data_IF_611237405542
#
_entry.id   IF_611237405542
#
_cell.length_a   1.000
_cell.length_b   1.000
_cell.length_c   1.000
_cell.angle_alpha   90.00
_cell.angle_beta   90.00
_cell.angle_gamma   90.00
#
_symmetry.space_group_name_H-M   'P 1'
#
loop_
_entity.id
_entity.type
_entity.pdbx_description
1 polymer ?
#
# COMPACT_ATOMS: atom_id res chain seq x y z
N UNK A 1 11.60 -13.63 -36.75
CA UNK A 1 12.59 -12.51 -35.39
C UNK A 1 12.92 -13.15 -34.88
N UNK A 2 14.54 -12.78 -34.44
CA UNK A 2 15.34 -13.55 -33.08
C UNK A 2 14.42 -13.45 -31.97
N UNK A 3 14.90 -14.44 -30.92
CA UNK A 3 14.48 -14.82 -29.10
C UNK A 3 14.61 -13.36 -29.00
N UNK A 4 15.82 -12.18 -29.19
CA UNK A 4 16.23 -11.52 -28.32
C UNK A 4 15.61 -10.71 -28.87
N UNK A 5 14.91 -10.40 -30.24
CA UNK A 5 14.18 -9.27 -30.42
C UNK A 5 12.65 -9.03 -30.03
N UNK A 6 12.47 -10.25 -29.90
CA UNK A 6 10.91 -10.90 -29.02
C UNK A 6 11.15 -10.30 -27.99
N UNK A 7 11.83 -10.90 -27.00
CA UNK A 7 12.35 -10.12 -25.88
C UNK A 7 12.28 -8.72 -25.93
N UNK A 8 13.39 -8.19 -26.49
CA UNK A 8 13.15 -6.49 -26.76
C UNK A 8 11.64 -6.07 -26.74
N UNK A 9 10.93 -6.54 -27.78
CA UNK A 9 9.70 -6.16 -28.10
C UNK A 9 8.60 -6.33 -26.66
N UNK A 10 8.57 -7.19 -26.22
CA UNK A 10 7.51 -7.57 -24.87
C UNK A 10 8.18 -6.48 -23.89
N UNK A 11 9.36 -6.59 -23.87
CA UNK A 11 10.33 -5.76 -22.39
C UNK A 11 9.18 -4.23 -23.24
N UNK A 12 9.09 -3.27 -24.25
CA UNK A 12 8.73 -1.95 -24.64
C UNK A 12 7.60 -2.30 -24.28
N UNK A 13 6.81 -2.95 -24.54
CA UNK A 13 5.28 -3.02 -24.31
C UNK A 13 4.64 -3.20 -22.48
N UNK A 14 5.16 -3.89 -22.18
CA UNK A 14 5.62 -3.87 -20.23
C UNK A 14 6.50 -2.19 -20.32
N UNK A 15 6.46 -1.56 -20.78
CA UNK A 15 7.66 -0.35 -20.33
C UNK A 15 9.05 -0.42 -19.28
N UNK A 16 9.97 -1.73 -19.81
CA UNK A 16 10.22 -2.16 -18.58
C UNK A 16 11.52 -1.77 -19.35
N UNK A 17 12.70 -1.25 -18.17
CA UNK A 17 13.85 -1.23 -18.78
C UNK A 17 14.92 -2.59 -18.83
N UNK A 18 16.44 -2.27 -19.48
CA UNK A 18 16.74 -3.44 -20.23
C UNK A 18 17.85 -3.52 -18.11
N UNK A 19 17.51 -2.51 -17.82
CA UNK A 19 18.46 -2.90 -15.91
C UNK A 19 17.12 -3.13 -15.00
N UNK A 20 16.08 -3.16 -15.52
CA UNK A 20 14.63 -3.87 -14.62
C UNK A 20 14.61 -5.36 -14.92
N UNK A 21 14.69 -5.05 -16.24
CA UNK A 21 15.01 -6.90 -16.81
C UNK A 21 16.19 -8.05 -16.50
N UNK A 22 17.23 -7.00 -16.33
CA UNK A 22 18.29 -7.63 -15.58
C UNK A 22 18.64 -8.11 -14.24
N UNK A 23 17.62 -7.48 -14.04
CA UNK A 23 17.75 -7.37 -12.23
C UNK A 23 17.07 -8.48 -11.67
N UNK A 24 15.62 -8.75 -12.23
CA UNK A 24 14.79 -9.42 -12.32
C UNK A 24 15.20 -10.80 -12.59
N UNK A 25 15.96 -11.16 -13.59
CA UNK A 25 16.68 -12.04 -14.00
C UNK A 25 17.75 -12.60 -12.85
N UNK A 26 18.41 -11.33 -12.55
CA UNK A 26 19.56 -12.10 -11.37
C UNK A 26 20.89 -11.75 -12.61
N UNK A 27 20.96 -10.95 -13.24
CA UNK A 27 22.55 -10.49 -13.74
C UNK A 27 22.69 -9.31 -13.30
N UNK A 28 24.03 -9.41 -12.99
CA UNK A 28 24.95 -8.38 -12.33
C UNK A 28 24.69 -7.22 -13.25
N UNK A 29 24.35 -7.19 -14.44
CA UNK A 29 24.73 -5.93 -15.45
C UNK A 29 23.75 -5.65 -16.71
N UNK A 30 23.03 -5.17 -17.02
CA UNK A 30 22.62 -4.72 -18.05
C UNK A 30 22.95 -5.08 -19.43
N UNK A 31 24.34 -5.22 -19.72
CA UNK A 31 25.12 -5.24 -20.56
C UNK A 31 24.51 -6.74 -21.02
N UNK A 32 24.28 -7.94 -20.06
CA UNK A 32 23.79 -9.56 -20.60
C UNK A 32 22.56 -8.83 -21.70
N UNK A 33 21.50 -8.11 -21.06
CA UNK A 33 20.66 -8.40 -21.79
C UNK A 33 20.62 -7.56 -23.46
N UNK A 34 20.96 -6.43 -23.12
CA UNK A 34 21.65 -5.56 -24.57
C UNK A 34 22.25 -6.59 -25.57
N UNK A 35 23.30 -7.70 -24.99
CA UNK A 35 24.04 -8.29 -26.02
C UNK A 35 22.85 -9.80 -26.36
N UNK A 36 21.66 -10.07 -25.48
CA UNK A 36 21.00 -11.23 -25.78
C UNK A 36 20.17 -10.29 -26.52
N UNK A 37 19.66 -9.09 -26.44
CA UNK A 37 18.62 -7.89 -27.14
C UNK A 37 19.25 -8.06 -28.69
N UNK A 38 20.08 -8.03 -29.01
CA UNK A 38 21.10 -7.64 -29.84
C UNK A 38 21.57 -8.96 -30.79
N UNK A 39 21.37 -9.99 -30.45
CA UNK A 39 21.14 -11.32 -30.79
C UNK A 39 22.98 -12.12 -31.08
N UNK A 40 23.53 -11.17 -29.83
CA UNK A 40 25.03 -11.95 -30.02
C UNK A 40 25.35 -12.87 -28.51
N UNK A 41 23.83 -13.19 -27.67
CA UNK A 41 23.87 -14.25 -26.85
C UNK A 41 22.81 -14.92 -27.01
N UNK A 42 22.24 -15.89 -26.93
CA UNK A 42 21.78 -17.07 -27.19
C UNK A 42 20.90 -17.56 -26.40
N UNK A 43 19.88 -17.22 -25.75
CA UNK A 43 19.24 -17.64 -24.93
C UNK A 43 18.91 -18.97 -24.53
N UNK A 44 19.51 -20.00 -23.60
CA UNK A 44 19.26 -21.21 -23.46
C UNK A 44 17.58 -21.44 -22.96
N UNK A 45 16.87 -22.92 -23.51
CA UNK A 45 15.65 -23.30 -22.66
C UNK A 45 15.20 -22.84 -21.62
N UNK A 46 16.36 -23.09 -20.66
CA UNK A 46 16.30 -23.03 -19.02
C UNK A 46 16.18 -21.72 -19.00
N UNK A 47 16.95 -20.53 -19.58
CA UNK A 47 17.11 -19.20 -19.31
C UNK A 47 15.25 -18.79 -19.88
N UNK A 48 15.18 -19.51 -20.58
CA UNK A 48 13.93 -18.89 -21.42
C UNK A 48 12.38 -19.07 -20.62
N UNK A 49 12.07 -19.71 -19.80
CA UNK A 49 10.99 -20.00 -19.09
C UNK A 49 11.44 -18.73 -17.72
N UNK A 50 12.39 -18.37 -17.41
CA UNK A 50 12.73 -17.23 -16.57
C UNK A 50 12.27 -16.05 -17.37
N UNK A 51 12.76 -15.82 -18.55
CA UNK A 51 11.98 -14.52 -19.16
C UNK A 51 10.98 -14.41 -19.42
N UNK A 52 10.27 -15.65 -19.74
CA UNK A 52 8.95 -15.34 -19.98
C UNK A 52 8.25 -15.05 -18.46
N UNK A 53 8.68 -15.98 -17.54
CA UNK A 53 7.64 -15.61 -16.34
C UNK A 53 7.66 -14.07 -16.20
N UNK A 54 9.27 -13.52 -16.18
CA UNK A 54 9.78 -12.13 -15.89
C UNK A 54 9.19 -10.87 -17.16
N UNK A 55 8.36 -11.45 -18.20
CA UNK A 55 7.68 -10.73 -19.39
C UNK A 55 6.28 -11.14 -19.53
N UNK A 56 5.94 -11.38 -17.99
CA UNK A 56 4.04 -12.01 -18.52
C UNK A 56 3.98 -12.35 -19.70
N UNK A 57 4.65 -13.43 -20.34
CA UNK A 57 4.80 -13.95 -21.48
C UNK A 57 4.38 -15.77 -21.22
N UNK A 58 4.52 -15.99 -22.38
CA UNK A 58 4.98 -18.13 -22.61
C UNK A 58 6.19 -17.76 -23.68
N UNK A 59 7.35 -19.03 -22.74
CA UNK A 59 8.28 -19.50 -23.93
C UNK A 59 8.08 -19.40 -25.43
N UNK A 60 6.77 -19.91 -25.46
CA UNK A 60 6.61 -20.14 -26.86
C UNK A 60 6.47 -18.75 -27.80
N UNK A 61 5.68 -17.76 -26.77
CA UNK A 61 5.62 -16.62 -27.31
C UNK A 61 6.74 -15.80 -28.10
N UNK A 62 7.76 -16.06 -26.63
CA UNK A 62 9.40 -15.49 -27.49
C UNK A 62 9.01 -16.18 -28.26
N UNK A 63 9.40 -17.84 -28.58
CA UNK A 63 10.19 -18.06 -29.67
C UNK A 63 9.42 -17.45 -30.96
N UNK A 64 8.03 -18.06 -30.92
CA UNK A 64 7.06 -17.55 -32.47
C UNK A 64 6.91 -16.28 -32.39
N UNK A 65 6.97 -15.16 -31.73
CA UNK A 65 6.88 -13.69 -31.64
C UNK A 65 5.72 -13.16 -31.34
N UNK A 66 4.58 -14.50 -31.46
CA UNK A 66 3.53 -13.91 -31.66
C UNK A 66 2.17 -13.86 -30.59
N UNK A 67 2.60 -12.85 -29.45
CA UNK A 67 1.95 -12.14 -28.52
C UNK A 67 0.66 -11.85 -28.53
N UNK A 68 -0.07 -12.89 -28.90
CA UNK A 68 -1.21 -12.49 -28.87
C UNK A 68 -1.99 -11.70 -28.05
N UNK A 69 -2.70 -10.64 -28.72
CA UNK A 69 -2.95 -9.22 -28.23
C UNK A 69 -4.02 -10.11 -27.27
N UNK A 70 -4.17 -9.54 -26.13
CA UNK A 70 -5.35 -9.86 -25.21
C UNK A 70 -6.15 -8.64 -24.62
N UNK A 71 -5.92 -7.42 -25.92
CA UNK A 71 -6.84 -6.44 -26.00
C UNK A 71 -8.15 -6.49 -26.51
N UNK A 72 -8.63 -8.05 -26.80
CA UNK A 72 -10.31 -7.75 -27.48
C UNK A 72 -10.42 -8.91 -26.88
N UNK A 73 -11.03 -9.17 -25.68
CA UNK A 73 -12.33 -9.73 -25.12
C UNK A 73 -12.28 -8.62 -23.69
N UNK A 74 -13.45 -8.19 -23.85
CA UNK A 74 -14.25 -7.73 -23.05
C UNK A 74 -15.07 -8.76 -21.93
N UNK A 75 -13.82 -9.54 -21.25
CA UNK A 75 -14.89 -10.09 -19.79
C UNK A 75 -13.47 -9.80 -19.13
N UNK A 76 -13.46 -9.33 -18.36
CA UNK A 76 -12.38 -8.86 -16.96
C UNK A 76 -12.98 -10.51 -16.07
N UNK A 77 -12.14 -11.46 -16.33
CA UNK A 77 -12.14 -12.74 -15.78
C UNK A 77 -10.28 -12.30 -14.45
N UNK A 78 -11.00 -11.18 -13.84
CA UNK A 78 -9.49 -11.47 -12.74
C UNK A 78 -9.08 -13.10 -12.48
N UNK A 79 -7.93 -13.77 -12.72
CA UNK A 79 -7.61 -14.44 -12.57
C UNK A 79 -8.65 -14.72 -10.83
N UNK A 80 -9.03 -15.98 -11.00
CA UNK A 80 -9.53 -16.08 -9.42
C UNK A 80 -8.67 -16.37 -8.07
N UNK A 81 -8.80 -15.62 -7.28
CA UNK A 81 -7.73 -15.44 -6.23
C UNK A 81 -7.82 -16.73 -5.85
N UNK A 82 -6.87 -17.16 -5.31
CA UNK A 82 -6.64 -18.33 -4.37
C UNK A 82 -7.27 -19.24 -3.41
N UNK A 83 -8.10 -19.87 -4.17
CA UNK A 83 -8.72 -19.98 -3.32
C UNK A 83 -9.19 -21.44 -1.91
N UNK A 84 -7.28 -22.04 -2.29
CA UNK A 84 -6.94 -22.77 -1.25
C UNK A 84 -7.02 -21.97 -0.05
N UNK A 85 -7.04 -20.84 0.46
CA UNK A 85 -7.17 -20.04 1.85
C UNK A 85 -8.66 -19.90 1.46
N UNK A 86 -9.86 -20.48 1.35
CA UNK A 86 -11.15 -20.17 1.71
C UNK A 86 -11.04 -20.83 2.99
N UNK A 87 -11.09 -20.55 4.13
CA UNK A 87 -11.94 -21.11 5.67
C UNK A 87 -13.23 -20.85 5.25
N UNK A 88 -14.23 -21.58 4.94
CA UNK A 88 -15.37 -21.26 5.24
C UNK A 88 -15.78 -20.80 6.28
N UNK A 89 -17.25 -19.89 5.85
CA UNK A 89 -17.65 -18.68 7.03
C UNK A 89 -18.81 -19.71 8.06
N UNK A 90 -18.47 -19.18 9.39
CA UNK A 90 -19.05 -20.77 10.51
C UNK A 90 -20.80 -20.58 9.51
N UNK A 91 -21.20 -21.60 9.82
CA UNK A 91 -22.17 -21.40 9.75
C UNK A 91 -23.44 -20.82 10.91
N UNK A 92 -23.75 -19.86 11.40
CA UNK A 92 -24.24 -19.47 12.41
C UNK A 92 -25.84 -19.01 12.31
N UNK A 93 -26.96 -19.76 12.72
CA UNK A 93 -28.65 -19.83 12.96
C UNK A 93 -28.89 -18.26 13.54
N UNK A 94 -28.22 -17.53 14.18
CA UNK A 94 -28.81 -16.22 14.66
C UNK A 94 -29.15 -15.26 13.61
N UNK A 95 -30.26 -14.77 13.72
CA UNK A 95 -30.87 -13.53 13.13
C UNK A 95 -29.79 -12.58 12.65
N UNK A 96 -30.10 -11.55 11.92
CA UNK A 96 -28.62 -10.64 11.38
C UNK A 96 -27.94 -9.98 12.31
N UNK A 97 -27.12 -10.27 12.61
CA UNK A 97 -25.88 -9.84 13.54
C UNK A 97 -25.43 -8.67 12.28
N UNK A 98 -24.65 -7.65 12.75
CA UNK A 98 -24.00 -6.74 11.72
C UNK A 98 -22.61 -7.52 11.71
N UNK A 99 -22.08 -8.08 10.60
CA UNK A 99 -20.35 -8.57 10.68
C UNK A 99 -19.65 -6.98 10.32
N UNK A 100 -18.26 -7.59 10.77
CA UNK A 100 -17.29 -6.67 10.71
C UNK A 100 -15.79 -7.32 9.94
N UNK A 101 -15.39 -6.81 9.28
CA UNK A 101 -14.51 -7.40 8.04
C UNK A 101 -13.01 -6.65 8.28
N UNK A 102 -12.02 -6.95 8.50
CA UNK A 102 -10.96 -6.23 8.44
C UNK A 102 -9.93 -6.17 6.90
N UNK A 103 -10.10 -5.39 6.33
CA UNK A 103 -9.47 -5.17 4.74
C UNK A 103 -7.68 -4.73 5.62
N UNK A 104 -6.72 -5.68 5.35
CA UNK A 104 -5.48 -5.30 5.66
C UNK A 104 -4.25 -4.91 3.81
N UNK A 105 -4.23 -3.68 3.66
CA UNK A 105 -3.44 -3.25 2.37
C UNK A 105 -2.22 -3.74 2.61
N UNK A 106 -1.63 -4.51 2.03
CA UNK A 106 -0.45 -5.39 2.01
C UNK A 106 0.28 -5.45 0.35
N UNK A 107 -0.46 -4.93 -0.53
CA UNK A 107 -0.33 -5.22 -1.90
C UNK A 107 0.99 -3.75 -2.67
N UNK A 108 1.45 -3.01 -1.29
CA UNK A 108 2.51 -1.88 -1.95
C UNK A 108 4.15 -2.48 -2.07
N UNK A 109 4.76 -2.16 -3.32
CA UNK A 109 5.94 -2.10 -3.62
C UNK A 109 6.84 -1.00 -2.91
N UNK A 110 7.22 -1.07 -1.25
CA UNK A 110 8.13 0.03 -0.78
C UNK A 110 9.28 -0.47 -1.28
N UNK A 111 9.91 0.57 -2.39
CA UNK A 111 11.37 0.52 -3.20
C UNK A 111 12.70 1.45 -1.98
N UNK A 112 11.90 1.66 -1.17
CA UNK A 112 12.66 2.66 -0.05
C UNK A 112 13.29 1.57 1.03
N UNK A 113 14.01 0.87 0.61
CA UNK A 113 14.63 -0.45 1.73
C UNK A 113 15.84 -0.75 1.03
N UNK A 114 16.75 -0.59 1.32
CA UNK A 114 17.88 -1.43 0.69
C UNK A 114 17.95 -2.98 0.49
N UNK A 115 16.96 -4.16 1.46
CA UNK A 115 16.82 -4.83 1.39
C UNK A 115 15.80 -5.64 0.28
N UNK A 116 15.57 -5.21 -0.88
CA UNK A 116 14.59 -5.42 -1.84
C UNK A 116 13.19 -6.36 -1.01
N UNK A 117 12.73 -6.31 -0.09
CA UNK A 117 11.61 -6.96 0.67
C UNK A 117 10.76 -6.06 0.84
N UNK A 118 9.65 -6.47 0.38
CA UNK A 118 8.55 -4.98 0.83
C UNK A 118 8.50 -4.73 2.32
N UNK A 119 8.18 -3.52 2.71
CA UNK A 119 8.30 -2.88 4.31
C UNK A 119 7.11 -3.95 4.77
N UNK A 120 6.04 -4.45 4.53
CA UNK A 120 5.11 -5.17 4.65
C UNK A 120 5.69 -6.56 5.47
N UNK A 121 6.89 -6.90 5.41
CA UNK A 121 6.68 -8.47 5.26
C UNK A 121 8.42 -8.43 5.65
N UNK A 122 9.20 -7.55 5.95
CA UNK A 122 10.50 -7.00 6.93
C UNK A 122 10.04 -8.05 8.59
N UNK A 123 10.65 -8.35 8.94
CA UNK A 123 10.34 -9.06 10.10
C UNK A 123 11.41 -8.01 11.22
N UNK A 124 10.83 -7.97 12.41
CA UNK A 124 11.25 -7.07 13.58
C UNK A 124 10.53 -7.83 14.60
N UNK A 125 11.72 -8.36 15.47
CA UNK A 125 11.91 -9.04 16.41
C UNK A 125 11.57 -10.85 16.16
N UNK A 126 11.76 -10.86 15.45
CA UNK A 126 11.39 -12.10 14.68
C UNK A 126 10.03 -12.60 13.82
N UNK A 127 9.13 -10.87 13.90
CA UNK A 127 7.82 -11.04 13.65
C UNK A 127 8.02 -10.56 12.42
N UNK A 128 6.83 -10.92 11.38
CA UNK A 128 6.84 -10.01 10.29
C UNK A 128 5.80 -8.94 10.63
N UNK A 129 5.92 -7.84 10.07
CA UNK A 129 5.22 -6.47 10.36
C UNK A 129 4.01 -6.75 9.83
N UNK A 130 3.81 -7.34 8.81
CA UNK A 130 2.23 -7.74 8.48
C UNK A 130 1.34 -8.57 9.78
N UNK A 131 1.88 -9.22 10.61
CA UNK A 131 1.44 -9.91 11.63
C UNK A 131 1.10 -9.46 12.62
N UNK A 132 1.93 -8.40 13.06
CA UNK A 132 1.70 -7.44 14.01
C UNK A 132 0.02 -7.28 14.36
N UNK A 133 -0.26 -6.08 12.90
CA UNK A 133 -1.14 -5.78 12.89
C UNK A 133 -2.63 -6.76 12.18
N UNK A 134 -2.23 -7.90 11.71
CA UNK A 134 -3.36 -9.20 11.74
C UNK A 134 -3.78 -9.94 13.19
N UNK A 135 -2.62 -9.81 13.68
CA UNK A 135 -3.19 -10.28 15.12
C UNK A 135 -3.73 -9.67 16.14
N UNK A 136 -3.68 -8.17 15.79
CA UNK A 136 -4.57 -7.61 16.73
C UNK A 136 -6.02 -7.20 16.04
N UNK A 137 -6.32 -7.85 14.83
CA UNK A 137 -7.90 -8.10 14.44
C UNK A 137 -8.23 -9.31 14.57
N UNK A 138 -7.12 -10.45 14.71
CA UNK A 138 -7.47 -11.86 15.06
C UNK A 138 -7.86 -11.99 16.61
N UNK A 139 -7.22 -10.59 17.37
CA UNK A 139 -7.68 -10.83 18.75
C UNK A 139 -8.84 -10.24 18.92
N UNK A 140 -9.12 -9.32 18.36
CA UNK A 140 -10.35 -8.32 18.34
C UNK A 140 -11.76 -9.06 18.54
N UNK A 141 -12.40 -9.45 19.65
CA UNK A 141 -13.71 -10.22 19.57
C UNK A 141 -15.18 -9.48 18.31
N UNK A 142 -15.15 -8.41 17.93
CA UNK A 142 -15.59 -7.77 17.28
C UNK A 142 -15.78 -7.69 15.73
N UNK A 143 -14.25 -8.50 15.73
CA UNK A 143 -14.14 -8.33 13.92
C UNK A 143 -14.33 -9.91 13.86
N UNK A 144 -14.93 -10.68 12.42
CA UNK A 144 -15.51 -11.64 12.17
C UNK A 144 -14.90 -12.22 11.17
N UNK A 145 -13.92 -11.69 10.86
CA UNK A 145 -13.06 -11.57 9.29
C UNK A 145 -11.95 -10.59 8.82
N UNK A 146 -10.58 -11.33 8.56
CA UNK A 146 -9.99 -10.59 7.96
C UNK A 146 -9.78 -10.82 6.46
N UNK A 147 -9.14 -10.00 5.54
CA UNK A 147 -9.04 -10.10 4.09
C UNK A 147 -7.40 -9.28 4.01
N UNK A 148 -6.97 -10.01 3.18
CA UNK A 148 -5.36 -9.31 3.39
C UNK A 148 -4.82 -9.31 1.44
N UNK A 149 -5.14 -7.68 1.40
CA UNK A 149 -4.61 -7.73 0.01
C UNK A 149 -3.29 -7.74 0.12
N UNK A 150 -2.91 -8.40 -1.27
CA UNK A 150 -1.35 -9.17 -1.24
C UNK A 150 -0.55 -8.94 -2.53
N UNK A 151 0.76 -8.40 -2.02
CA UNK A 151 1.37 -8.28 -3.73
C UNK A 151 1.55 -9.77 -3.89
N UNK A 152 1.48 -9.30 -5.43
CA UNK A 152 1.91 -10.56 -6.75
C UNK A 152 3.56 -10.68 -6.19
N UNK A 153 2.87 -12.52 -5.92
CA UNK A 153 4.61 -13.23 -5.85
C UNK A 153 4.82 -13.56 -4.22
N UNK A 154 3.90 -12.46 -3.46
CA UNK A 154 3.99 -12.92 -1.57
C UNK A 154 3.44 -13.77 -1.17
N UNK A 155 2.16 -14.38 -2.16
CA UNK A 155 1.20 -14.87 -1.50
C UNK A 155 1.67 -16.06 -0.63
N UNK A 156 2.32 -16.86 -0.73
CA UNK A 156 3.24 -18.47 -0.53
C UNK A 156 3.18 -17.50 0.84
N UNK A 157 4.01 -16.78 0.87
CA UNK A 157 4.54 -16.50 2.39
C UNK A 157 3.53 -15.99 3.30
N UNK A 158 2.64 -15.63 2.72
CA UNK A 158 1.82 -14.64 3.69
C UNK A 158 0.67 -16.00 4.51
N UNK A 159 0.76 -17.56 3.51
CA UNK A 159 0.06 -18.42 3.94
C UNK A 159 0.89 -19.35 4.78
N UNK A 160 2.19 -19.34 4.57
CA UNK A 160 2.91 -19.76 5.82
C UNK A 160 3.07 -19.08 7.19
N UNK A 161 2.61 -17.46 6.95
CA UNK A 161 2.49 -16.28 8.37
C UNK A 161 1.38 -16.64 8.78
N UNK A 162 0.24 -16.40 8.18
CA UNK A 162 -1.46 -17.62 8.79
C UNK A 162 -1.06 -18.63 9.42
N UNK A 163 -0.16 -19.36 8.76
CA UNK A 163 -0.30 -21.08 9.80
C UNK A 163 0.79 -20.97 10.63
N UNK A 164 1.73 -20.18 11.19
CA UNK A 164 2.19 -19.84 11.72
C UNK A 164 1.79 -19.43 13.00
N UNK A 165 1.03 -18.53 12.55
CA UNK A 165 0.48 -17.50 14.22
C UNK A 165 -0.42 -17.89 14.38
N UNK A 166 -1.50 -18.73 13.57
CA UNK A 166 -2.59 -19.49 13.72
C UNK A 166 -3.81 -18.06 13.69
N UNK A 167 -3.36 -17.39 12.68
CA UNK A 167 -4.44 -16.60 12.36
C UNK A 167 -6.16 -17.02 11.58
N UNK A 168 -6.82 -17.42 12.35
CA UNK A 168 -7.92 -18.03 11.76
C UNK A 168 -8.89 -17.25 11.30
N UNK A 169 -9.07 -16.11 11.44
CA UNK A 169 -10.17 -14.77 10.90
C UNK A 169 -9.63 -14.86 9.94
N UNK A 170 -8.54 -15.12 9.32
CA UNK A 170 -8.01 -14.69 7.39
C UNK A 170 -8.29 -15.90 6.47
N UNK A 171 -9.62 -14.72 5.86
CA UNK A 171 -10.60 -15.54 4.89
C UNK A 171 -10.26 -15.78 3.56
N UNK A 172 -9.27 -14.75 3.17
CA UNK A 172 -8.84 -14.58 1.77
C UNK A 172 -7.29 -13.96 1.82
N UNK A 173 -6.76 -14.15 0.74
CA UNK A 173 -5.84 -13.25 0.17
C UNK A 173 -6.13 -12.44 -1.31
N UNK A 174 -6.25 -11.62 -1.26
CA UNK A 174 -6.53 -10.99 -2.77
C UNK A 174 -5.27 -9.71 -2.99
N UNK A 175 -5.53 -9.87 -4.63
CA UNK A 175 -4.84 -9.56 -5.39
C UNK A 175 -4.81 -7.56 -5.11
N UNK A 176 -3.44 -7.32 -5.04
CA UNK A 176 -3.20 -5.91 -4.84
C UNK A 176 -3.79 -5.12 -6.69
N UNK A 177 -4.30 -4.17 -6.38
CA UNK A 177 -4.11 -3.07 -8.04
C UNK A 177 -3.32 -2.17 -8.12
N UNK A 178 -3.21 -0.78 -9.02
CA UNK A 178 -2.57 0.03 -9.17
C UNK A 178 -1.88 0.70 -7.93
N UNK A 179 -2.45 1.26 -7.74
CA UNK A 179 -2.93 2.40 -6.35
C UNK A 179 -3.48 1.28 -4.77
N UNK A 180 -3.44 1.95 -3.65
CA UNK A 180 -3.97 1.39 -2.45
C UNK A 180 -5.61 1.50 -2.47
N UNK A 181 -6.03 2.68 -3.21
CA UNK A 181 -7.82 2.46 -3.65
C UNK A 181 -8.13 1.43 -4.72
N UNK A 182 -7.23 1.30 -5.63
CA UNK A 182 -7.65 -0.02 -6.24
C UNK A 182 -7.44 -1.06 -5.87
N UNK A 183 -6.50 -1.46 -4.45
CA UNK A 183 -6.42 -2.45 -3.72
C UNK A 183 -7.41 -2.68 -3.18
N UNK A 184 -7.86 -1.77 -2.45
CA UNK A 184 -9.55 -1.40 -1.96
C UNK A 184 -10.26 -2.09 -2.20
N UNK A 185 -10.34 -0.98 -3.98
CA UNK A 185 -11.66 -1.59 -4.66
C UNK A 185 -11.82 -3.03 -5.27
N UNK A 186 -10.69 -4.11 -5.29
CA UNK A 186 -10.83 -5.03 -5.64
C UNK A 186 -10.89 -6.20 -4.24
N UNK A 187 -10.21 -5.64 -3.29
CA UNK A 187 -11.20 -6.39 -2.06
C UNK A 187 -12.46 -6.38 -1.89
N UNK A 188 -13.58 -4.99 -2.29
CA UNK A 188 -14.31 -4.42 -1.53
C UNK A 188 -15.66 -5.56 -2.63
N UNK A 189 -15.00 -5.36 -4.05
CA UNK A 189 -15.56 -6.27 -4.91
C UNK A 189 -15.90 -7.90 -4.99
N UNK A 190 -14.51 -8.07 -3.99
CA UNK A 190 -14.50 -9.84 -3.66
C UNK A 190 -15.45 -9.93 -2.53
N UNK A 191 -15.34 -8.99 -1.73
CA UNK A 191 -16.08 -9.50 -0.13
C UNK A 191 -17.36 -8.95 -0.37
N UNK A 192 -18.24 -8.24 -1.07
CA UNK A 192 -19.42 -7.51 -1.31
C UNK A 192 -20.72 -8.76 -1.55
N UNK A 193 -20.52 -9.44 -1.97
CA UNK A 193 -21.57 -10.88 -2.23
C UNK A 193 -21.71 -11.71 -0.45
N UNK A 194 -21.00 -11.31 0.32
CA UNK A 194 -20.90 -11.99 1.56
C UNK A 194 -21.36 -10.86 2.73
N UNK A 195 -21.24 -9.84 2.30
CA UNK A 195 -22.01 -8.78 3.60
C UNK A 195 -22.83 -7.99 3.10
N UNK A 196 -23.88 -7.48 4.23
CA UNK A 196 -24.62 -6.45 3.90
C UNK A 196 -24.49 -4.96 4.25
N UNK A 197 -24.92 -4.34 3.18
CA UNK A 197 -24.74 -2.41 3.25
C UNK A 197 -24.50 -1.76 5.07
N UNK A 198 -25.25 -2.47 6.03
CA UNK A 198 -24.76 -2.31 7.21
C UNK A 198 -23.88 -2.65 7.94
N UNK A 199 -23.06 -3.50 7.36
CA UNK A 199 -22.01 -4.32 8.00
C UNK A 199 -20.51 -3.13 8.16
N UNK A 200 -19.90 -3.38 9.01
CA UNK A 200 -17.90 -2.50 9.20
C UNK A 200 -17.40 -2.91 8.55
N UNK A 201 -16.32 -2.31 7.52
CA UNK A 201 -15.05 -2.89 6.66
C UNK A 201 -14.67 -1.93 7.42
N UNK A 202 -13.28 -2.68 8.23
CA UNK A 202 -11.99 -1.54 8.61
C UNK A 202 -10.93 -1.87 7.27
N UNK A 203 -10.34 -0.22 7.33
CA UNK A 203 -9.12 -0.31 6.10
C UNK A 203 -8.29 -0.34 7.01
N UNK A 204 -7.08 -1.54 6.92
CA UNK A 204 -5.66 -1.10 7.67
C UNK A 204 -4.53 -0.96 6.69
N UNK A 205 -3.77 -0.40 6.74
CA UNK A 205 -2.05 -0.02 6.49
C UNK A 205 -1.15 -1.25 7.09
N UNK A 206 -0.91 -1.66 6.20
CA UNK A 206 0.18 -3.40 7.07
C UNK A 206 1.09 -2.45 7.71
N UNK A 207 1.56 -1.69 6.77
CA UNK A 207 2.99 -0.51 7.41
C UNK A 207 2.30 -0.12 8.83
N UNK A 208 1.63 0.03 9.66
CA UNK A 208 1.35 0.57 10.69
C UNK A 208 0.97 -0.54 12.22
N UNK A 209 2.01 -1.28 12.40
CA UNK A 209 1.81 -2.53 13.10
C UNK A 209 1.21 -2.24 14.52
N UNK A 210 1.34 -0.93 14.94
CA UNK A 210 1.32 -0.77 16.27
C UNK A 210 -0.41 -0.10 16.26
N UNK A 211 -1.59 -1.07 15.71
CA UNK A 211 -2.84 -1.21 15.93
C UNK A 211 -2.99 -2.29 17.11
N UNK A 212 -3.93 -1.49 18.17
CA UNK A 212 -4.38 -2.44 19.08
C UNK A 212 -5.99 -2.92 19.21
N UNK A 213 -6.24 -3.29 20.40
CA UNK A 213 -7.67 -3.87 21.01
C UNK A 213 -8.37 -2.73 20.92
N UNK A 214 -7.85 -1.87 21.71
CA UNK A 214 -8.52 -0.38 22.28
C UNK A 214 -8.64 0.04 21.41
N UNK A 215 -8.08 0.74 20.12
CA UNK A 215 -7.43 1.62 19.06
C UNK A 215 -9.05 0.85 18.28
N UNK A 216 -9.55 -0.48 17.76
CA UNK A 216 -9.85 -0.98 16.97
C UNK A 216 -11.39 -0.50 17.81
N UNK A 217 -11.60 -0.75 19.21
CA UNK A 217 -13.02 -0.99 19.91
C UNK A 217 -13.35 0.57 19.62
N UNK A 218 -12.66 1.75 19.87
CA UNK A 218 -12.72 3.15 19.91
C UNK A 218 -13.10 3.06 18.39
N UNK A 219 -12.68 2.67 17.41
CA UNK A 219 -13.31 3.21 16.03
C UNK A 219 -13.93 2.55 15.44
N UNK A 220 -14.31 1.12 16.23
CA UNK A 220 -15.82 0.52 15.96
C UNK A 220 -16.94 1.59 16.50
N UNK A 221 -16.72 1.40 17.70
CA UNK A 221 -17.96 2.81 18.58
C UNK A 221 -18.27 3.53 17.90
N UNK A 222 -17.19 4.07 17.41
CA UNK A 222 -17.82 5.79 16.70
C UNK A 222 -18.23 5.68 15.48
N UNK A 223 -17.71 4.75 14.89
CA UNK A 223 -18.30 4.60 13.46
C UNK A 223 -19.26 3.63 13.24
N UNK A 224 -20.13 3.29 14.53
CA UNK A 224 -21.34 2.80 14.74
C UNK A 224 -22.27 3.61 14.31
N UNK A 225 -21.87 4.97 15.35
CA UNK A 225 -22.96 5.90 15.58
C UNK A 225 -22.89 6.75 14.70
N UNK A 226 -22.11 6.60 13.36
CA UNK A 226 -22.22 7.99 12.24
C UNK A 226 -21.87 6.98 11.32
N UNK A 227 -21.62 5.58 11.08
CA UNK A 227 -21.44 4.74 9.72
C UNK A 227 -19.95 5.21 9.29
N UNK A 228 -19.06 5.82 9.79
CA UNK A 228 -17.68 5.95 9.01
C UNK A 228 -16.71 7.05 9.89
N UNK A 229 -15.72 6.34 10.35
CA UNK A 229 -14.78 7.35 11.31
C UNK A 229 -13.33 6.43 10.72
N UNK A 230 -12.34 7.54 10.83
CA UNK A 230 -11.38 7.60 11.03
C UNK A 230 -9.91 7.90 11.89
N UNK A 231 -9.29 7.31 12.11
CA UNK A 231 -8.25 8.00 13.42
C UNK A 231 -7.21 8.69 12.88
N UNK A 232 -6.96 9.90 13.89
CA UNK A 232 -6.17 10.76 13.28
C UNK A 232 -5.43 11.36 14.85
N UNK A 233 -4.14 11.84 14.41
CA UNK A 233 -4.00 12.40 15.70
C UNK A 233 -3.56 14.51 15.30
N UNK A 234 -3.64 14.87 16.52
CA UNK A 234 -3.39 16.29 16.41
C UNK A 234 -2.03 16.54 16.31
N UNK A 235 -1.69 17.46 15.45
CA UNK A 235 -0.28 17.57 15.16
C UNK A 235 0.50 18.88 15.89
N UNK A 236 0.07 19.10 17.33
CA UNK A 236 0.25 20.41 18.66
C UNK A 236 1.87 20.83 18.76
N UNK A 237 2.60 19.92 18.20
CA UNK A 237 4.26 19.74 18.10
C UNK A 237 4.84 20.73 17.15
N UNK A 238 4.06 20.68 16.07
CA UNK A 238 4.94 21.04 14.82
C UNK A 238 4.02 22.77 14.34
N UNK A 239 4.94 23.45 14.38
CA UNK A 239 4.69 24.80 13.82
C UNK A 239 4.77 24.50 12.40
N UNK A 240 3.70 25.01 11.89
CA UNK A 240 3.67 24.47 10.13
C UNK A 240 3.39 25.68 9.57
N UNK A 241 4.21 26.15 8.27
CA UNK A 241 4.03 26.93 7.25
C UNK A 241 3.85 26.49 6.06
N UNK A 242 2.62 27.08 5.33
CA UNK A 242 2.94 26.85 3.86
C UNK A 242 3.47 27.84 3.17
N UNK A 243 4.22 27.23 2.08
CA UNK A 243 5.18 28.03 1.42
C UNK A 243 4.69 28.20 -0.41
N UNK A 244 4.20 29.31 -0.67
CA UNK A 244 3.75 29.66 -2.27
C UNK A 244 5.48 29.32 -3.08
N UNK A 245 5.30 28.07 -3.79
CA UNK A 245 6.72 28.06 -4.40
C UNK A 245 7.91 27.82 -4.10
N UNK A 246 8.00 26.61 -3.54
CA UNK A 246 8.95 25.93 -2.41
C UNK A 246 10.27 25.65 -3.56
N UNK A 247 10.51 26.48 -4.45
CA UNK A 247 11.90 26.90 -5.17
C UNK A 247 12.89 27.79 -4.55
N UNK A 248 11.65 28.71 -4.24
CA UNK A 248 12.12 29.97 -3.15
C UNK A 248 12.63 29.82 -1.86
N UNK A 249 12.42 29.06 -1.09
CA UNK A 249 12.49 28.54 0.25
C UNK A 249 14.06 28.39 0.26
N UNK A 250 14.75 29.42 0.73
CA UNK A 250 16.09 29.94 1.30
C UNK A 250 16.82 28.90 2.53
N UNK A 251 16.23 27.45 2.05
CA UNK A 251 16.99 26.69 3.17
C UNK A 251 18.00 27.10 2.80
N UNK A 252 19.11 27.45 4.06
CA UNK A 252 20.27 27.27 4.12
C UNK A 252 20.82 26.15 3.93
N UNK A 253 21.07 25.34 3.13
CA UNK A 253 22.01 24.35 2.55
C UNK A 253 23.49 24.78 3.13
N UNK A 254 23.55 24.50 4.38
CA UNK A 254 24.96 24.12 4.76
C UNK A 254 25.96 24.01 4.29
N UNK A 255 26.67 24.89 3.55
CA UNK A 255 28.16 24.34 3.28
C UNK A 255 28.52 25.26 4.72
N UNK A 256 29.28 23.78 5.47
CA UNK A 256 30.05 24.26 6.58
C UNK A 256 31.36 23.63 5.91
N UNK A 257 31.98 24.34 5.03
CA UNK A 257 33.28 24.09 5.20
C UNK A 257 34.23 24.55 6.38
N UNK A 258 34.24 23.60 7.34
CA UNK A 258 35.02 24.35 8.17
C UNK A 258 36.52 24.38 7.73
N UNK A 259 36.53 25.77 7.85
CA UNK A 259 37.92 26.44 7.17
C UNK A 259 37.52 27.58 8.19
N UNK A 260 38.49 28.01 9.36
CA UNK A 260 38.83 29.17 9.67
C UNK A 260 38.35 30.39 9.22
N UNK A 261 37.66 31.21 9.66
CA UNK A 261 37.89 32.65 10.42
C UNK A 261 37.14 32.90 11.34
N UNK A 262 37.31 33.31 12.31
CA UNK A 262 36.75 34.52 13.37
C UNK A 262 36.82 36.21 12.46
N UNK A 263 35.10 36.26 12.06
CA UNK A 263 34.68 37.59 12.55
C UNK A 263 34.04 38.39 11.84
N UNK A 264 32.92 38.67 12.31
CA UNK A 264 31.94 39.90 12.06
C UNK A 264 30.70 39.59 11.60
N UNK A 265 29.77 40.28 12.49
CA UNK A 265 28.54 40.91 12.36
C UNK A 265 27.51 39.72 12.53
N UNK A 266 26.61 39.80 13.87
CA UNK A 266 25.84 39.42 13.97
C UNK A 266 24.75 40.67 13.74
N UNK A 267 24.68 40.30 12.64
CA UNK A 267 23.41 41.56 11.62
C UNK A 267 21.72 40.81 11.93
N UNK A 268 20.98 41.42 12.27
CA UNK A 268 19.29 41.20 12.51
C UNK A 268 19.05 40.67 11.58
N UNK A 269 17.89 39.25 11.79
CA UNK A 269 17.40 38.53 11.09
C UNK A 269 16.23 39.50 10.34
N UNK A 270 16.28 40.00 8.85
CA UNK A 270 15.49 41.00 8.42
C UNK A 270 13.84 40.20 8.72
N UNK A 271 12.87 41.11 9.43
CA UNK A 271 11.73 41.15 9.41
C UNK A 271 10.78 41.57 7.96
N UNK A 272 11.69 40.18 6.92
CA UNK A 272 10.67 39.80 5.97
C UNK A 272 9.25 39.61 5.65
N UNK A 273 8.17 40.46 6.02
CA UNK A 273 6.74 38.99 5.96
C UNK A 273 6.97 38.77 4.02
N UNK A 274 7.82 38.00 3.76
CA UNK A 274 7.64 37.31 2.67
C UNK A 274 6.41 37.10 2.36
N UNK A 275 5.82 37.76 1.23
CA UNK A 275 4.05 37.28 0.90
C UNK A 275 4.10 35.88 0.42
N UNK A 276 4.77 34.64 0.79
CA UNK A 276 5.07 33.22 -0.08
C UNK A 276 4.81 32.54 1.12
N UNK A 277 4.99 33.21 2.52
CA UNK A 277 4.79 32.16 3.49
C UNK A 277 3.68 32.36 4.49
N UNK A 278 2.90 31.50 4.60
CA UNK A 278 1.53 31.68 5.33
C UNK A 278 1.81 30.52 7.01
N UNK A 279 1.43 31.37 8.18
CA UNK A 279 1.30 29.85 9.16
C UNK A 279 0.05 29.27 9.02
N UNK A 280 0.43 27.96 9.55
CA UNK A 280 -0.93 27.23 9.48
C UNK A 280 -0.95 26.94 10.67
N UNK A 281 -2.17 26.95 11.33
CA UNK A 281 -2.51 26.91 13.02
C UNK A 281 -2.63 25.38 13.28
N UNK A 282 -1.39 25.34 14.02
CA UNK A 282 -1.41 23.70 14.62
C UNK A 282 -2.64 23.38 14.90
N UNK A 283 -3.25 23.65 15.89
CA UNK A 283 -4.84 23.61 16.64
C UNK A 283 -6.21 23.18 15.22
N UNK A 284 -5.73 23.30 14.43
CA UNK A 284 -6.42 22.88 13.35
C UNK A 284 -5.51 22.06 12.18
N UNK A 285 -5.09 21.33 12.69
CA UNK A 285 -4.27 20.15 11.67
C UNK A 285 -4.37 18.78 12.20
N UNK A 286 -4.75 17.99 11.91
CA UNK A 286 -4.61 16.18 12.45
C UNK A 286 -3.55 16.04 11.04
N UNK A 287 -3.46 14.62 11.72
CA UNK A 287 -2.40 13.62 10.53
C UNK A 287 -3.44 12.55 10.87
N UNK A 288 -3.91 11.90 9.11
CA UNK A 288 -4.75 10.45 9.34
C UNK A 288 -3.60 9.58 9.68
N UNK A 289 -4.53 8.47 10.25
CA UNK A 289 -3.77 7.18 10.75
C UNK A 289 -4.56 6.06 9.78
N UNK A 290 -4.12 4.99 9.99
CA UNK A 290 -4.82 3.56 9.71
C UNK A 290 -5.14 3.38 11.27
N UNK A 291 -5.80 2.43 11.75
CA UNK A 291 -7.37 2.18 10.96
C UNK A 291 -8.53 3.22 10.40
N UNK A 292 -9.37 2.88 9.34
CA UNK A 292 -10.42 3.71 9.33
C UNK A 292 -11.28 2.58 8.66
N UNK A 293 -12.61 3.14 9.45
CA UNK A 293 -13.80 2.10 9.74
C UNK A 293 -15.25 2.88 9.03
N UNK A 294 -15.82 2.24 7.74
CA UNK A 294 -17.25 2.44 7.22
C UNK A 294 -18.38 1.18 6.72
N UNK A 295 -19.56 1.61 7.40
CA UNK A 295 -20.37 0.82 6.52
C UNK A 295 -20.09 0.61 5.08
N UNK A 296 -20.18 -0.90 4.69
CA UNK A 296 -20.21 -1.22 3.15
C UNK A 296 -20.82 -0.60 2.70
N UNK A 297 -22.16 -0.02 2.56
CA UNK A 297 -23.30 0.87 1.90
C UNK A 297 -22.53 2.34 1.48
N UNK A 298 -21.64 2.81 2.49
CA UNK A 298 -20.93 4.37 2.11
C UNK A 298 -19.89 3.77 0.79
N UNK A 299 -18.97 2.68 1.57
CA UNK A 299 -18.09 2.60 0.44
C UNK A 299 -18.55 2.51 -1.01
N UNK A 300 -19.54 1.46 -1.07
CA UNK A 300 -19.93 1.43 -2.88
C UNK A 300 -20.67 2.68 -2.92
N UNK A 301 -20.88 3.71 -2.23
CA UNK A 301 -21.87 4.87 -2.99
C UNK A 301 -20.09 5.78 -3.30
N UNK A 302 -19.55 5.77 -2.35
CA UNK A 302 -17.98 6.67 -2.65
C UNK A 302 -17.54 6.04 -4.10
N UNK A 303 -17.19 4.62 -4.13
CA UNK A 303 -16.68 4.51 -5.42
C UNK A 303 -17.79 4.26 -6.66
N UNK A 304 -19.21 4.26 -6.60
CA UNK A 304 -19.96 5.08 -7.65
C UNK A 304 -20.18 6.45 -7.68
N UNK A 305 -20.31 6.83 -7.03
CA UNK A 305 -19.82 8.80 -7.04
C UNK A 305 -18.51 8.98 -7.71
N UNK A 306 -17.28 8.66 -7.55
CA UNK A 306 -16.00 8.29 -7.58
C UNK A 306 -15.79 8.12 -9.67
N UNK A 307 -16.66 6.71 -9.53
CA UNK A 307 -17.30 6.58 -11.26
C UNK A 307 -18.07 7.48 -11.82
N UNK A 308 -18.85 7.93 -11.58
CA UNK A 308 -19.83 9.06 -12.46
C UNK A 308 -19.32 10.35 -12.24
N UNK A 309 -18.20 10.75 -11.68
CA UNK A 309 -17.16 12.06 -11.75
C UNK A 309 -16.50 11.60 -12.63
N UNK A 310 -15.63 10.31 -13.02
CA UNK A 310 -14.82 10.12 -13.69
C UNK A 310 -13.38 10.59 -12.82
N UNK A 311 -13.70 9.97 -11.46
CA UNK A 311 -12.91 10.34 -10.55
C UNK A 311 -11.32 9.39 -10.45
N UNK A 312 -10.03 9.70 -10.41
CA UNK A 312 -9.10 8.49 -10.68
C UNK A 312 -8.57 8.69 -9.30
N UNK A 313 -8.36 7.15 -9.10
CA UNK A 313 -8.11 6.86 -8.08
C UNK A 313 -6.67 6.53 -7.14
N UNK A 314 -6.29 7.44 -7.57
CA UNK A 314 -5.20 7.88 -7.16
C UNK A 314 -4.61 8.37 -5.22
N UNK A 315 -5.39 8.24 -4.48
CA UNK A 315 -5.72 8.91 -3.23
C UNK A 315 -4.64 7.75 -2.93
N UNK A 316 -4.06 8.43 -1.42
CA UNK A 316 -3.61 7.87 -0.56
C UNK A 316 -4.07 6.41 0.87
N UNK A 317 -5.06 7.15 0.61
CA UNK A 317 -6.12 6.63 1.65
C UNK A 317 -7.61 6.62 1.07
N UNK A 318 -8.23 5.95 1.87
CA UNK A 318 -10.26 6.15 1.45
C UNK A 318 -10.75 7.11 2.24
N UNK A 319 -10.26 7.50 3.26
CA UNK A 319 -10.81 8.80 3.90
C UNK A 319 -10.25 10.18 2.76
N UNK A 320 -9.21 10.49 1.99
CA UNK A 320 -8.97 10.99 1.00
C UNK A 320 -9.74 11.38 -0.12
N UNK A 321 -10.13 9.65 -0.68
CA UNK A 321 -11.31 9.65 -1.91
C UNK A 321 -12.25 10.44 -1.09
N UNK A 322 -12.96 9.93 0.11
CA UNK A 322 -14.16 10.57 0.65
C UNK A 322 -14.13 12.44 0.52
N UNK A 323 -13.03 12.49 0.83
CA UNK A 323 -12.75 14.14 0.98
C UNK A 323 -12.66 14.52 -0.13
N UNK A 324 -11.98 14.61 -1.32
CA UNK A 324 -12.27 14.88 -2.66
C UNK A 324 -13.99 14.82 -3.53
N UNK A 325 -14.36 14.16 -3.27
CA UNK A 325 -15.56 13.51 -3.65
C UNK A 325 -17.03 14.56 -2.58
N UNK A 326 -16.46 15.34 -1.40
CA UNK A 326 -17.56 15.80 -0.84
C UNK A 326 -17.97 15.40 0.32
N UNK A 327 -17.54 14.21 0.88
CA UNK A 327 -17.75 13.94 2.24
C UNK A 327 -17.74 14.27 3.39
N UNK A 328 -18.28 14.13 4.39
CA UNK A 328 -17.70 14.32 5.46
C UNK A 328 -16.44 13.56 6.07
N UNK A 329 -15.63 13.81 6.64
CA UNK A 329 -14.67 12.85 7.35
C UNK A 329 -15.25 13.17 8.87
N UNK A 330 -15.12 11.95 9.76
CA UNK A 330 -15.03 11.88 11.33
C UNK A 330 -13.90 11.39 11.58
N UNK A 331 -13.24 12.25 12.59
CA UNK A 331 -12.00 12.17 12.91
C UNK A 331 -12.09 11.56 14.51
N UNK A 332 -11.30 10.59 14.98
CA UNK A 332 -11.28 10.10 16.24
C UNK A 332 -9.77 10.37 16.67
N UNK A 333 -9.59 10.17 17.63
CA UNK A 333 -8.06 10.58 18.29
C UNK A 333 -7.15 9.45 18.63
N UNK A 334 -5.82 9.16 17.83
CA UNK A 334 -5.41 7.69 17.76
C UNK A 334 -4.59 7.88 18.63
N UNK A 335 -3.75 7.17 18.69
CA UNK A 335 -2.45 6.73 19.70
C UNK A 335 -1.23 7.27 19.30
N UNK A 336 -0.17 8.28 19.70
CA UNK A 336 1.01 9.04 19.10
C UNK A 336 2.13 7.47 18.63
N UNK A 337 1.80 6.54 19.16
CA UNK A 337 2.97 5.28 18.55
C UNK A 337 2.46 4.32 17.50
N UNK A 338 1.30 4.52 17.37
CA UNK A 338 0.58 4.42 15.93
C UNK A 338 1.04 4.96 14.42
N UNK A 339 2.57 4.68 14.26
CA UNK A 339 3.27 5.03 13.58
C UNK A 339 3.45 4.67 11.93
N UNK A 340 3.89 4.71 11.13
CA UNK A 340 3.90 4.75 10.19
C UNK A 340 5.48 3.88 9.46
N UNK A 341 5.39 2.83 9.53
CA UNK A 341 6.71 1.79 8.70
C UNK A 341 7.45 2.43 7.52
N UNK A 342 8.31 3.67 6.98
CA UNK A 342 8.21 3.62 5.77
C UNK A 342 10.14 3.43 5.95
N UNK A 343 11.17 4.04 6.49
CA UNK A 343 12.14 4.17 6.98
C UNK A 343 12.92 3.47 7.75
N UNK A 344 14.40 3.53 7.59
CA UNK A 344 14.97 2.62 8.69
C UNK A 344 14.94 2.89 9.73
N UNK A 345 14.57 4.44 9.91
CA UNK A 345 14.76 5.03 11.62
C UNK A 345 13.50 4.09 12.38
N UNK A 346 12.39 4.33 11.53
CA UNK A 346 11.30 3.79 11.95
C UNK A 346 11.00 2.22 12.28
N UNK A 347 11.70 1.74 11.93
CA UNK A 347 12.67 0.28 12.33
C UNK A 347 12.75 -0.11 13.53
N UNK A 348 13.73 0.71 13.84
CA UNK A 348 14.32 1.04 14.89
C UNK A 348 13.35 1.59 16.14
N UNK A 349 12.65 2.65 15.47
CA UNK A 349 11.62 3.16 16.54
C UNK A 349 10.82 1.87 17.50
N UNK A 350 10.01 1.65 16.10
CA UNK A 350 9.15 0.28 16.74
C UNK A 350 9.72 -0.98 17.20
N UNK A 351 10.72 -1.27 17.15
CA UNK A 351 11.84 -2.55 17.60
C UNK A 351 11.97 -2.32 18.78
N UNK A 352 11.83 -1.08 19.28
CA UNK A 352 12.34 -0.99 20.97
C UNK A 352 10.46 -0.48 21.24
N UNK A 353 9.49 -0.44 20.74
CA UNK A 353 8.06 -0.09 21.40
C UNK A 353 7.65 -1.93 21.85
N UNK A 354 8.02 -2.46 21.32
CA UNK A 354 7.49 -3.92 20.76
C UNK A 354 8.39 -5.23 21.41
#
# INVERSE_FOLDING_TARGET
>A
MSIGTNIKKRRYELRMSQKELANALGYKTHSTIAKIEAGENDVSHKKLERFAEVLDTTPEALISGNFTDFSSKSDFKTKEPDTSIIIPDPQTDEGPITKTAAIILAGGKSGRNNQNIPSQFININEKPMLVYSTEAYQAHPSVDDIYIVCLKGWENIVKAYIKRYNLTKVRALIAGGASGIESLKNAINYIKPRYTPEDMIIIQESTRPMVNTETISKLLQASSEVGSATISHTMNEYVQFYVNNHSEVNTYKNKVNYDDDLNSNINALPHNKSSNVTYVNRNSIVALQSPEAHRLSLILEVFETAKKQQHQLSESCFTMLMYNLGYNINFIEGGMNNIKIVRKEDLMMFSALV
#
